data_IF_905079114492
#
_entry.id   IF_905079114492
#
_cell.length_a   1.000
_cell.length_b   1.000
_cell.length_c   1.000
_cell.angle_alpha   90.00
_cell.angle_beta   90.00
_cell.angle_gamma   90.00
#
_symmetry.space_group_name_H-M   'P 1'
#
loop_
_entity.id
_entity.type
_entity.pdbx_description
1 polymer ?
#
# COMPACT_ATOMS: atom_id res chain seq x y z
N UNK A 1 4.93 -26.55 1.27
CA UNK A 1 3.47 -26.37 2.23
C UNK A 1 3.99 -25.34 3.25
N UNK A 2 3.22 -24.24 2.55
CA UNK A 2 2.42 -23.27 3.65
C UNK A 2 1.99 -23.18 4.92
N UNK A 3 1.46 -24.35 5.11
CA UNK A 3 1.13 -24.81 6.26
C UNK A 3 2.12 -24.80 7.60
N UNK A 4 3.27 -24.89 7.10
CA UNK A 4 4.69 -25.38 7.67
C UNK A 4 4.97 -23.92 8.01
N UNK A 5 4.89 -23.33 6.72
CA UNK A 5 5.24 -21.59 6.50
C UNK A 5 4.56 -20.46 7.38
N UNK A 6 3.42 -20.92 8.20
CA UNK A 6 3.03 -19.76 8.84
C UNK A 6 4.23 -19.40 10.09
N UNK A 7 4.91 -20.42 10.55
CA UNK A 7 5.52 -19.89 11.39
C UNK A 7 7.20 -19.23 11.12
N UNK A 8 7.64 -18.55 9.77
CA UNK A 8 8.77 -18.48 9.26
C UNK A 8 8.94 -17.43 8.86
N UNK A 9 8.39 -16.31 9.60
CA UNK A 9 9.21 -15.15 10.26
C UNK A 9 10.50 -15.26 11.15
N UNK A 10 10.89 -16.12 11.04
CA UNK A 10 12.73 -16.53 11.83
C UNK A 10 13.24 -16.73 10.80
N UNK A 11 13.49 -16.94 9.49
CA UNK A 11 14.42 -17.01 8.89
C UNK A 11 15.03 -18.32 8.58
N UNK A 12 14.36 -19.29 8.89
CA UNK A 12 14.61 -20.67 8.70
C UNK A 12 15.08 -21.27 7.32
N UNK A 13 16.48 -21.55 6.96
CA UNK A 13 17.06 -20.98 5.49
C UNK A 13 16.40 -22.84 5.35
N UNK A 14 15.81 -22.60 3.41
CA UNK A 14 15.06 -23.80 3.15
C UNK A 14 14.01 -23.71 3.12
N UNK A 15 12.51 -22.42 4.06
CA UNK A 15 11.66 -22.42 3.78
C UNK A 15 11.00 -21.07 2.87
N UNK A 16 11.62 -20.66 1.76
CA UNK A 16 11.64 -19.96 0.60
C UNK A 16 10.68 -20.51 -0.63
N UNK A 17 9.57 -21.59 -0.64
CA UNK A 17 9.13 -21.65 -1.84
C UNK A 17 8.71 -20.91 -2.19
N UNK A 18 8.58 -20.96 -3.66
CA UNK A 18 7.81 -20.35 -4.90
C UNK A 18 7.59 -20.89 -5.33
N UNK A 19 6.00 -20.66 -5.95
CA UNK A 19 5.32 -21.60 -7.28
C UNK A 19 5.76 -21.02 -8.70
N UNK A 20 6.27 -19.88 -8.95
CA UNK A 20 6.82 -19.24 -9.92
C UNK A 20 7.73 -18.52 -9.88
N UNK A 21 9.23 -18.58 -10.36
CA UNK A 21 10.38 -17.62 -10.00
C UNK A 21 10.88 -17.51 -11.35
N UNK A 22 10.85 -16.16 -11.60
CA UNK A 22 11.48 -15.92 -13.00
C UNK A 22 12.57 -14.92 -12.93
N UNK A 23 14.04 -14.79 -13.26
CA UNK A 23 14.98 -13.61 -12.99
C UNK A 23 15.58 -13.79 -13.94
N UNK A 24 15.65 -12.01 -14.33
CA UNK A 24 16.10 -12.14 -15.71
C UNK A 24 16.10 -12.65 -16.85
N UNK A 25 14.61 -12.61 -16.90
CA UNK A 25 13.98 -13.49 -18.29
C UNK A 25 13.22 -11.72 -18.76
N UNK A 26 12.92 -12.32 -20.58
CA UNK A 26 12.38 -11.59 -21.07
C UNK A 26 11.22 -12.27 -22.24
N UNK A 27 10.05 -11.07 -22.43
CA UNK A 27 9.07 -12.02 -23.53
C UNK A 27 8.39 -13.12 -22.10
N UNK A 28 7.83 -12.38 -21.44
CA UNK A 28 7.27 -13.61 -20.29
C UNK A 28 5.93 -13.59 -20.66
N UNK A 29 4.83 -14.69 -20.84
CA UNK A 29 3.73 -14.38 -20.48
C UNK A 29 3.42 -15.87 -19.75
N UNK A 30 2.50 -15.29 -18.80
CA UNK A 30 1.75 -15.87 -17.54
C UNK A 30 0.54 -15.85 -17.52
N UNK A 31 -0.46 -16.98 -18.32
CA UNK A 31 -2.01 -16.34 -17.92
C UNK A 31 -2.60 -18.07 -17.52
N UNK A 32 -4.11 -18.30 -17.38
CA UNK A 32 -4.86 -19.04 -17.19
C UNK A 32 -4.35 -20.22 -16.38
N UNK A 33 -3.57 -19.26 -15.45
CA UNK A 33 -2.89 -20.38 -14.12
C UNK A 33 -3.56 -20.13 -13.41
N UNK A 34 -3.66 -21.18 -11.85
CA UNK A 34 -4.19 -20.64 -10.47
C UNK A 34 -3.41 -21.79 -9.71
N UNK A 35 -3.25 -20.55 -8.90
CA UNK A 35 -1.54 -20.75 -7.72
C UNK A 35 -2.53 -21.06 -6.66
N UNK A 36 -2.81 -22.69 -5.88
CA UNK A 36 -3.12 -22.21 -4.38
C UNK A 36 -2.12 -23.00 -3.59
N UNK A 37 -1.71 -22.35 -2.20
CA UNK A 37 -0.68 -22.14 -1.49
C UNK A 37 0.74 -22.30 -1.88
N UNK A 38 0.70 -21.35 -2.82
CA UNK A 38 2.31 -20.13 -3.45
C UNK A 38 3.00 -20.97 -2.84
N UNK A 39 3.31 -20.84 -1.57
CA UNK A 39 4.66 -20.78 -0.47
C UNK A 39 4.85 -19.49 0.01
N UNK A 40 6.44 -18.85 0.03
CA UNK A 40 6.72 -17.78 0.45
C UNK A 40 6.07 -16.91 -0.33
N UNK A 41 6.27 -16.97 -1.73
CA UNK A 41 5.66 -16.14 -3.05
C UNK A 41 4.73 -17.18 -3.76
N UNK A 42 3.76 -16.22 -4.17
CA UNK A 42 3.02 -17.15 -5.28
C UNK A 42 3.90 -17.16 -6.74
N UNK A 43 3.70 -15.53 -6.99
CA UNK A 43 4.77 -15.40 -8.32
C UNK A 43 5.82 -14.54 -7.90
N UNK A 44 6.75 -14.35 -8.28
CA UNK A 44 8.37 -13.99 -8.28
C UNK A 44 8.70 -13.47 -9.10
N UNK A 45 9.07 -11.99 -10.23
CA UNK A 45 9.55 -11.90 -10.83
C UNK A 45 10.47 -11.09 -10.69
N UNK A 46 12.11 -11.43 -10.74
CA UNK A 46 13.28 -10.43 -10.26
C UNK A 46 13.93 -9.86 -11.51
N UNK A 47 14.18 -8.77 -12.36
CA UNK A 47 14.96 -7.99 -13.34
C UNK A 47 14.15 -8.70 -14.27
N UNK A 48 13.36 -8.76 -14.52
CA UNK A 48 12.10 -8.96 -16.16
C UNK A 48 12.10 -8.31 -16.62
N UNK A 49 11.93 -8.45 -17.91
CA UNK A 49 11.35 -7.41 -18.97
C UNK A 49 10.61 -7.37 -19.89
N UNK A 50 9.34 -6.66 -20.07
CA UNK A 50 8.37 -6.96 -21.34
C UNK A 50 7.58 -8.49 -21.13
N UNK A 51 6.78 -8.11 -19.74
CA UNK A 51 6.03 -9.17 -19.42
C UNK A 51 4.62 -8.88 -19.47
N UNK A 52 3.37 -9.93 -19.61
CA UNK A 52 2.07 -9.80 -19.28
C UNK A 52 1.60 -10.91 -18.22
N UNK A 53 0.68 -10.37 -17.43
CA UNK A 53 0.84 -11.59 -16.64
C UNK A 53 -0.75 -11.46 -16.44
N UNK A 54 -1.98 -12.41 -17.00
CA UNK A 54 -3.25 -12.28 -16.83
C UNK A 54 -3.98 -13.53 -16.76
N UNK A 55 -5.11 -12.98 -16.02
CA UNK A 55 -6.22 -14.13 -15.93
C UNK A 55 -5.89 -15.51 -15.05
N UNK A 56 -4.65 -14.90 -13.33
CA UNK A 56 -4.47 -15.52 -12.81
C UNK A 56 -4.92 -15.62 -11.62
N UNK A 57 -5.44 -16.65 -11.12
CA UNK A 57 -5.73 -16.89 -9.85
C UNK A 57 -4.90 -17.26 -8.59
N UNK A 58 -4.41 -16.56 -7.78
CA UNK A 58 -3.54 -16.86 -6.47
C UNK A 58 -4.35 -16.83 -4.87
N UNK A 59 -4.39 -18.04 -3.99
CA UNK A 59 -4.99 -18.29 -3.16
C UNK A 59 -3.89 -18.92 -2.31
N UNK A 60 -3.15 -17.86 -1.44
CA UNK A 60 -1.97 -17.82 -0.80
C UNK A 60 -1.71 -17.58 1.08
N UNK A 61 -1.11 -17.94 1.81
CA UNK A 61 -0.63 -17.41 3.11
C UNK A 61 0.17 -16.02 2.88
N UNK A 62 1.19 -16.21 1.99
CA UNK A 62 2.03 -14.90 1.86
C UNK A 62 1.90 -14.09 0.94
N UNK A 63 3.16 -13.34 0.41
CA UNK A 63 3.54 -12.80 -0.77
C UNK A 63 2.65 -13.34 -2.26
N UNK A 64 1.50 -12.96 -2.40
CA UNK A 64 0.87 -13.65 -3.72
C UNK A 64 1.62 -13.03 -5.26
N UNK A 65 2.25 -11.92 -5.29
CA UNK A 65 2.65 -11.86 -6.48
C UNK A 65 3.66 -10.21 -6.55
N UNK A 66 4.97 -11.05 -6.64
CA UNK A 66 6.16 -9.66 -6.49
C UNK A 66 6.71 -9.65 -8.15
N UNK A 67 7.04 -8.09 -7.63
CA UNK A 67 7.54 -7.82 -9.09
C UNK A 67 8.61 -7.20 -8.73
N UNK A 68 9.64 -7.64 -8.85
CA UNK A 68 11.07 -6.91 -8.54
C UNK A 68 11.89 -6.53 -9.22
N UNK A 69 12.62 -5.11 -9.78
CA UNK A 69 13.42 -4.53 -10.11
C UNK A 69 13.11 -4.86 -11.89
N UNK A 70 11.83 -4.83 -12.16
CA UNK A 70 11.01 -5.18 -13.68
C UNK A 70 10.71 -3.92 -14.00
N UNK A 71 10.88 -4.18 -15.56
CA UNK A 71 10.20 -3.17 -16.74
C UNK A 71 9.29 -3.72 -17.44
N UNK A 72 8.57 -2.87 -18.07
CA UNK A 72 7.26 -2.95 -18.95
C UNK A 72 6.53 -4.19 -18.94
N UNK A 73 6.09 -3.81 -17.54
CA UNK A 73 5.06 -5.48 -17.10
C UNK A 73 3.42 -4.69 -17.52
N UNK A 74 2.74 -6.09 -17.61
CA UNK A 74 1.09 -5.74 -17.76
C UNK A 74 0.64 -6.82 -16.90
N UNK A 75 -0.12 -6.36 -15.87
CA UNK A 75 -0.88 -7.69 -15.20
C UNK A 75 -2.33 -7.10 -15.50
N UNK A 76 -3.35 -8.13 -15.58
CA UNK A 76 -4.61 -7.68 -15.83
C UNK A 76 -5.56 -9.36 -15.49
N UNK A 77 -6.40 -8.80 -15.03
CA UNK A 77 -7.82 -9.77 -14.96
C UNK A 77 -7.46 -10.26 -13.65
N UNK A 78 -6.33 -10.27 -12.46
CA UNK A 78 -6.01 -11.53 -11.79
C UNK A 78 -7.17 -11.22 -10.40
N UNK A 79 -6.86 -12.26 -10.05
CA UNK A 79 -7.84 -12.30 -8.39
C UNK A 79 -6.63 -12.84 -7.46
N UNK A 80 -6.27 -12.06 -6.54
CA UNK A 80 -4.86 -12.37 -5.35
C UNK A 80 -5.80 -12.30 -4.22
N UNK A 81 -5.95 -13.87 -3.48
CA UNK A 81 -5.75 -13.70 -2.07
C UNK A 81 -4.47 -13.72 -1.53
N UNK A 82 -4.28 -13.35 -0.37
CA UNK A 82 -2.89 -12.94 0.64
C UNK A 82 -3.44 -12.47 2.25
N UNK A 83 -4.29 -13.32 3.20
CA UNK A 83 -4.41 -12.16 4.43
C UNK A 83 -3.04 -12.24 5.09
N UNK A 84 -2.15 -12.50 5.11
CA UNK A 84 -1.27 -12.39 5.70
C UNK A 84 0.02 -11.38 5.25
N UNK A 85 0.01 -11.17 4.43
CA UNK A 85 0.86 -10.86 3.32
C UNK A 85 0.55 -9.94 1.97
N UNK A 86 1.45 -9.03 1.26
CA UNK A 86 1.10 -8.65 0.02
C UNK A 86 0.54 -9.20 -0.58
N UNK A 87 -0.82 -9.09 -1.26
CA UNK A 87 -1.18 -9.81 -2.40
C UNK A 87 -0.83 -8.83 -3.41
N UNK A 88 -0.24 -7.92 -4.01
CA UNK A 88 0.30 -7.75 -5.01
C UNK A 88 0.97 -6.40 -5.01
N UNK A 89 2.99 -6.75 -5.01
CA UNK A 89 3.77 -5.93 -4.42
C UNK A 89 4.78 -6.15 -5.55
N UNK A 90 5.05 -4.38 -5.78
CA UNK A 90 6.17 -4.20 -6.56
C UNK A 90 7.74 -3.91 -5.65
N UNK A 91 8.56 -4.25 -6.01
CA UNK A 91 10.02 -4.09 -5.01
C UNK A 91 10.78 -3.42 -6.33
N UNK A 92 12.06 -3.13 -5.30
CA UNK A 92 13.18 -2.51 -6.12
C UNK A 92 14.51 -2.87 -5.46
N UNK A 93 14.09 -3.96 -4.74
CA UNK A 93 15.80 -4.84 -4.10
C UNK A 93 16.95 -4.49 -4.26
N UNK A 94 17.49 -4.94 -3.94
CA UNK A 94 19.22 -5.66 -4.18
C UNK A 94 19.35 -6.64 -4.46
N UNK A 95 18.61 -7.58 -5.02
CA UNK A 95 18.67 -9.01 -5.36
C UNK A 95 19.44 -9.38 -6.58
N UNK A 96 19.95 -7.87 -7.32
CA UNK A 96 20.75 -7.58 -8.28
C UNK A 96 21.94 -7.92 -8.27
N UNK A 97 22.11 -7.44 -6.90
CA UNK A 97 23.17 -6.43 -6.03
C UNK A 97 24.08 -5.30 -7.04
N UNK A 98 22.82 -4.46 -7.70
CA UNK A 98 22.72 -3.39 -7.53
C UNK A 98 21.35 -2.54 -7.40
N UNK A 99 21.39 -1.32 -7.22
CA UNK A 99 19.96 -0.27 -7.43
C UNK A 99 19.53 -1.21 -8.96
N UNK A 100 18.08 -1.31 -9.07
CA UNK A 100 17.56 -1.11 -10.73
C UNK A 100 16.23 -0.80 -10.28
N UNK A 101 15.76 0.25 -10.81
CA UNK A 101 14.53 0.88 -10.89
C UNK A 101 13.66 -0.33 -11.27
N UNK A 102 12.07 -0.25 -11.05
CA UNK A 102 10.53 -1.03 -11.10
C UNK A 102 9.91 0.08 -11.57
N UNK A 103 10.04 0.07 -13.45
CA UNK A 103 9.02 0.96 -13.63
C UNK A 103 8.25 0.56 -15.09
N UNK A 104 7.47 1.26 -15.34
CA UNK A 104 6.64 1.12 -16.57
C UNK A 104 5.63 -0.43 -16.39
N UNK A 105 5.05 -0.07 -15.01
CA UNK A 105 4.30 -1.46 -14.52
C UNK A 105 2.75 -0.49 -14.77
N UNK A 106 1.98 -1.48 -15.51
CA UNK A 106 0.25 -1.15 -15.43
C UNK A 106 -0.57 -2.26 -15.02
N UNK A 107 -1.29 -2.32 -13.86
CA UNK A 107 -1.95 -2.70 -13.49
C UNK A 107 -3.50 -2.99 -13.75
N UNK A 108 -4.06 -3.50 -14.01
CA UNK A 108 -5.47 -2.80 -14.31
C UNK A 108 -6.53 -4.54 -13.75
N UNK A 109 -8.03 -3.84 -13.36
CA UNK A 109 -9.09 -5.36 -13.65
C UNK A 109 -8.93 -6.27 -12.37
N UNK A 110 -8.11 -6.41 -11.26
CA UNK A 110 -7.87 -6.96 -10.29
C UNK A 110 -8.25 -6.88 -9.45
N UNK A 111 -8.78 -8.36 -8.59
CA UNK A 111 -9.26 -8.13 -7.37
C UNK A 111 -8.49 -8.84 -6.51
N UNK A 112 -8.45 -8.21 -5.19
CA UNK A 112 -7.15 -8.38 -4.17
C UNK A 112 -8.23 -8.23 -3.06
N UNK A 113 -8.08 -9.79 -2.37
CA UNK A 113 -8.95 -9.96 -0.90
C UNK A 113 -7.86 -10.42 0.30
N UNK A 114 -8.38 -10.42 1.97
CA UNK A 114 -7.86 -11.00 2.69
C UNK A 114 -8.41 -12.38 3.48
N UNK A 115 -9.18 -12.90 2.35
CA UNK A 115 -9.83 -14.49 2.92
C UNK A 115 -9.12 -15.21 3.66
N UNK A 116 -9.80 -16.09 4.42
CA UNK A 116 -8.87 -17.47 4.47
C UNK A 116 -8.08 -18.12 3.81
N UNK A 117 -7.38 -18.53 3.76
CA UNK A 117 -6.80 -19.61 2.07
C UNK A 117 -7.33 -20.64 1.83
N UNK A 118 -7.72 -20.53 0.83
CA UNK A 118 -8.42 -21.58 0.46
C UNK A 118 -9.67 -21.17 0.21
N UNK A 119 -10.31 -20.00 0.81
CA UNK A 119 -12.01 -20.10 0.90
C UNK A 119 -11.86 -19.05 -0.45
N UNK A 120 -11.53 -18.65 -1.07
CA UNK A 120 -11.59 -17.75 -2.14
C UNK A 120 -11.82 -18.74 -3.66
N UNK A 121 -11.36 -19.78 -3.81
CA UNK A 121 -11.39 -21.08 -4.53
C UNK A 121 -12.18 -21.91 -4.22
N UNK A 122 -12.84 -22.04 -3.06
CA UNK A 122 -14.05 -23.07 -2.92
C UNK A 122 -15.19 -22.57 -3.04
N UNK A 123 -15.16 -21.04 -3.26
CA UNK A 123 -16.44 -19.71 -3.14
C UNK A 123 -17.02 -19.68 -1.94
N UNK A 124 -16.43 -20.09 -0.83
CA UNK A 124 -17.48 -19.74 0.51
C UNK A 124 -17.17 -18.45 0.99
N UNK A 125 -15.77 -17.87 0.51
CA UNK A 125 -15.02 -16.23 0.97
C UNK A 125 -15.35 -16.11 2.26
N UNK A 126 -14.65 -16.67 3.46
CA UNK A 126 -14.73 -16.57 4.66
C UNK A 126 -14.01 -15.69 4.78
N UNK A 127 -13.62 -14.23 5.83
CA UNK A 127 -12.93 -13.22 6.22
C UNK A 127 -11.88 -13.96 7.27
N UNK A 128 -10.58 -13.49 6.93
CA UNK A 128 -9.38 -14.01 7.65
C UNK A 128 -10.01 -13.39 9.63
N UNK A 129 -9.73 -14.20 10.38
CA UNK A 129 -9.56 -13.46 11.51
C UNK A 129 -8.57 -13.31 12.34
N UNK A 130 -7.65 -12.84 12.14
CA UNK A 130 -6.72 -12.31 12.63
C UNK A 130 -6.52 -10.92 12.59
N UNK A 131 -5.69 -10.20 13.74
CA UNK A 131 -5.61 -8.80 13.98
C UNK A 131 -5.23 -8.26 13.16
N UNK A 132 -4.38 -8.51 12.39
CA UNK A 132 -3.71 -7.56 11.05
C UNK A 132 -4.37 -9.04 9.60
N UNK A 133 -4.98 -8.53 8.87
CA UNK A 133 -5.24 -9.11 7.66
C UNK A 133 -4.63 -7.93 7.07
N UNK A 134 -3.37 -8.66 5.72
CA UNK A 134 -3.06 -7.88 4.75
C UNK A 134 -3.99 -7.26 3.78
N UNK A 135 -3.37 -8.57 2.61
CA UNK A 135 -4.08 -8.52 0.76
C UNK A 135 -3.63 -7.06 0.41
N UNK A 136 -2.70 -6.38 0.43
CA UNK A 136 -2.94 -4.97 0.09
C UNK A 136 -2.22 -4.91 -1.46
N UNK A 137 -2.43 -3.80 -1.97
CA UNK A 137 -1.19 -3.59 -3.19
C UNK A 137 0.04 -2.45 -2.63
N UNK A 138 1.11 -2.89 -2.88
CA UNK A 138 2.06 -2.00 -2.18
C UNK A 138 3.34 -1.59 -3.29
N UNK A 139 3.81 -0.92 -3.25
CA UNK A 139 5.15 -0.53 -3.89
C UNK A 139 5.98 -0.38 -2.51
N UNK A 140 7.15 -1.24 -2.36
CA UNK A 140 8.14 -1.49 -1.28
C UNK A 140 7.84 -3.00 -0.78
N UNK A 141 8.57 -3.18 0.42
CA UNK A 141 9.26 -2.22 1.48
C UNK A 141 10.63 -2.15 0.73
N UNK A 142 11.26 -3.30 0.03
CA UNK A 142 12.79 -2.91 -0.83
C UNK A 142 12.68 -1.79 -1.53
N UNK A 143 13.31 -0.93 -1.20
CA UNK A 143 13.21 0.09 -2.57
C UNK A 143 14.37 0.71 -3.55
N UNK A 144 14.91 0.11 -2.69
CA UNK A 144 16.97 1.04 -3.01
C UNK A 144 17.31 1.33 -4.80
N UNK A 145 16.36 0.94 -5.51
CA UNK A 145 15.81 1.73 -6.75
C UNK A 145 14.97 2.63 -7.37
N UNK A 146 13.59 2.22 -6.39
CA UNK A 146 13.01 3.23 -6.57
C UNK A 146 12.16 2.31 -7.84
N UNK A 147 10.59 3.23 -7.60
CA UNK A 147 9.73 3.18 -8.92
C UNK A 147 9.32 4.11 -9.39
N UNK A 148 9.32 4.58 -11.26
CA UNK A 148 8.58 5.17 -11.54
C UNK A 148 7.71 4.51 -12.97
N UNK A 149 6.79 5.41 -13.39
CA UNK A 149 5.65 5.32 -13.70
C UNK A 149 4.81 3.57 -14.16
N UNK A 150 4.28 4.37 -12.96
CA UNK A 150 3.19 3.16 -12.29
C UNK A 150 1.61 3.38 -12.01
N UNK A 151 1.05 2.66 -13.25
CA UNK A 151 -0.20 2.86 -12.86
C UNK A 151 -1.00 1.51 -12.38
N UNK A 152 -2.25 1.89 -11.23
CA UNK A 152 -3.13 0.78 -10.75
C UNK A 152 -4.38 1.35 -11.48
N UNK A 153 -5.15 0.55 -11.66
CA UNK A 153 -6.66 0.90 -12.37
C UNK A 153 -7.67 -0.30 -12.21
N UNK A 154 -9.14 0.34 -11.91
CA UNK A 154 -10.42 -1.17 -12.03
C UNK A 154 -9.98 -1.71 -11.05
N UNK A 155 -9.67 -1.84 -9.84
CA UNK A 155 -9.69 -2.98 -8.72
C UNK A 155 -10.16 -2.39 -7.74
N UNK A 156 -10.84 -3.63 -7.45
CA UNK A 156 -11.44 -4.50 -5.95
C UNK A 156 -10.53 -4.73 -5.09
N UNK A 157 -11.27 -4.30 -3.66
CA UNK A 157 -10.37 -4.77 -1.94
C UNK A 157 -11.47 -5.50 -1.35
N UNK A 158 -11.26 -6.62 -0.97
CA UNK A 158 -12.38 -6.82 0.06
C UNK A 158 -11.70 -7.53 0.83
N UNK A 159 -11.68 -6.98 2.31
CA UNK A 159 -11.25 -7.62 3.67
C UNK A 159 -9.68 -7.60 3.58
N UNK A 160 -9.27 -7.05 3.38
CA UNK A 160 -7.87 -6.61 3.10
C UNK A 160 -7.42 -4.97 3.35
N UNK A 161 -5.98 -4.64 3.46
CA UNK A 161 -5.45 -3.58 3.71
C UNK A 161 -5.49 -2.35 1.97
N UNK A 162 -5.54 -1.28 2.51
CA UNK A 162 -5.71 -0.64 1.13
C UNK A 162 -4.08 -0.72 -0.19
N UNK A 163 -3.67 0.64 -0.14
CA UNK A 163 -2.57 1.11 -0.84
C UNK A 163 -1.66 1.69 -0.15
N UNK A 164 -0.64 0.94 -0.48
CA UNK A 164 0.98 1.25 0.56
C UNK A 164 2.03 1.24 -0.26
N UNK A 165 2.24 2.75 -0.39
CA UNK A 165 3.51 3.31 -0.61
C UNK A 165 4.55 3.79 0.03
N UNK A 166 5.51 2.88 0.23
CA UNK A 166 6.54 2.91 0.93
C UNK A 166 8.40 2.93 0.29
N UNK A 167 8.70 4.09 0.07
CA UNK A 167 9.85 4.40 -0.42
C UNK A 167 10.62 4.66 0.70
N UNK A 168 11.76 3.64 1.15
CA UNK A 168 12.55 3.68 2.51
C UNK A 168 13.91 3.26 2.49
N UNK A 169 14.64 2.75 0.76
CA UNK A 169 15.70 2.29 1.19
C UNK A 169 16.34 3.27 -0.43
N UNK A 170 16.48 4.28 -0.18
CA UNK A 170 17.57 5.50 -0.88
C UNK A 170 17.05 5.70 -2.69
N UNK A 171 15.96 5.08 -2.93
CA UNK A 171 15.09 5.69 -4.78
C UNK A 171 14.54 6.59 -4.02
N UNK A 172 13.94 6.87 -5.17
CA UNK A 172 12.55 7.82 -5.64
C UNK A 172 11.56 7.12 -6.24
N UNK A 173 10.11 7.43 -5.52
CA UNK A 173 8.70 7.31 -6.04
C UNK A 173 8.73 8.35 -6.76
N UNK A 174 8.46 7.70 -8.10
CA UNK A 174 7.82 9.20 -8.85
C UNK A 174 6.33 8.55 -10.43
N UNK A 175 5.76 9.34 -10.27
CA UNK A 175 4.78 9.11 -12.01
C UNK A 175 3.84 8.24 -11.37
N UNK A 176 3.54 8.35 -10.29
CA UNK A 176 2.46 6.57 -9.45
C UNK A 176 0.75 7.35 -9.60
N UNK A 177 0.10 6.15 -10.51
CA UNK A 177 -1.01 7.06 -10.54
C UNK A 177 -2.32 5.79 -10.35
N UNK A 178 -3.32 6.00 -9.81
CA UNK A 178 -4.14 5.22 -8.87
C UNK A 178 -5.18 5.33 -9.20
N UNK A 179 -6.20 5.11 -10.09
CA UNK A 179 -7.58 5.40 -10.61
C UNK A 179 -8.83 4.06 -10.57
N UNK A 180 -9.71 4.79 -10.05
CA UNK A 180 -11.10 3.70 -10.09
C UNK A 180 -10.70 2.35 -9.21
N UNK A 181 -10.88 2.41 -7.99
CA UNK A 181 -10.69 1.49 -6.44
C UNK A 181 -11.44 1.55 -6.06
N UNK A 182 -12.40 0.69 -6.16
CA UNK A 182 -13.41 -0.14 -4.91
C UNK A 182 -12.59 -0.66 -3.95
N UNK A 183 -13.05 -0.24 -2.44
CA UNK A 183 -13.17 -1.25 -1.52
C UNK A 183 -13.97 -1.66 -0.21
N UNK A 184 -13.74 -2.45 0.19
CA UNK A 184 -14.63 -3.08 1.36
C UNK A 184 -14.30 -3.49 2.40
N UNK A 185 -14.55 -3.51 3.61
CA UNK A 185 -14.03 -3.90 5.11
C UNK A 185 -12.95 -3.57 4.92
N UNK A 186 -12.21 -2.77 4.32
CA UNK A 186 -10.47 -2.20 4.87
C UNK A 186 -9.97 -2.34 6.49
N UNK A 187 -8.90 -2.70 6.37
CA UNK A 187 -7.70 -3.11 7.63
C UNK A 187 -7.01 -2.03 7.30
N UNK A 188 -6.90 -1.71 8.85
CA UNK A 188 -6.32 -0.66 9.14
C UNK A 188 -6.55 0.68 8.29
N UNK A 189 -6.10 1.30 6.93
CA UNK A 189 -5.89 2.39 6.49
C UNK A 189 -5.75 1.88 5.05
N UNK A 190 -6.61 2.65 4.56
CA UNK A 190 -7.25 3.04 2.78
C UNK A 190 -6.14 3.32 2.02
N UNK A 191 -5.52 4.12 2.34
CA UNK A 191 -3.98 4.81 1.82
C UNK A 191 -2.97 5.15 2.63
N UNK A 192 -1.73 4.76 2.19
CA UNK A 192 -0.83 4.89 2.85
C UNK A 192 0.55 5.20 2.06
N UNK A 193 1.25 6.90 2.12
CA UNK A 193 2.41 7.09 1.45
C UNK A 193 3.15 7.40 2.01
N UNK A 194 4.44 6.88 2.12
CA UNK A 194 5.94 7.33 3.39
C UNK A 194 7.27 7.48 2.17
N UNK A 195 7.80 7.79 2.55
CA UNK A 195 9.31 8.19 2.69
C UNK A 195 9.39 7.51 3.22
N UNK A 196 11.14 7.39 3.86
CA UNK A 196 12.38 6.64 4.50
C UNK A 196 13.06 6.89 4.57
N UNK A 197 13.98 6.12 5.56
CA UNK A 197 15.97 6.26 5.38
C UNK A 197 15.97 4.78 6.20
N UNK A 198 15.78 4.14 5.89
CA UNK A 198 15.41 2.03 6.39
C UNK A 198 16.61 1.96 5.55
N UNK A 199 16.77 2.36 4.65
CA UNK A 199 18.92 2.24 4.12
C UNK A 199 19.15 0.32 4.27
N UNK A 200 17.79 -0.25 3.68
CA UNK A 200 18.40 -1.72 3.57
C UNK A 200 19.22 -1.69 2.34
N UNK A 201 19.99 -2.01 2.39
CA UNK A 201 21.51 -1.85 0.73
C UNK A 201 22.60 -1.97 1.06
N UNK A 202 23.44 -1.52 0.01
CA UNK A 202 24.77 -1.00 0.33
C UNK A 202 25.27 0.13 1.69
N UNK A 203 25.94 -0.12 2.84
CA UNK A 203 26.51 0.41 3.32
C UNK A 203 26.89 1.67 3.28
N UNK A 204 27.04 1.72 2.22
CA UNK A 204 27.94 3.24 1.24
C UNK A 204 27.04 4.41 1.03
N UNK A 205 25.24 3.74 0.72
CA UNK A 205 24.60 4.48 0.62
C UNK A 205 23.90 4.76 1.40
N UNK A 206 23.19 6.32 2.13
CA UNK A 206 22.70 6.32 3.52
C UNK A 206 21.42 7.64 3.09
N UNK A 207 21.32 8.22 1.77
CA UNK A 207 20.33 9.56 1.66
C UNK A 207 19.23 8.92 2.04
N UNK A 208 18.22 10.05 2.05
CA UNK A 208 16.71 9.74 2.44
C UNK A 208 15.88 9.49 0.83
N UNK A 209 14.87 8.36 1.35
CA UNK A 209 14.59 8.16 -0.38
C UNK A 209 13.45 9.48 -0.29
N UNK A 210 12.73 9.77 -1.74
CA UNK A 210 12.40 10.70 -1.97
C UNK A 210 11.06 10.11 -2.71
N UNK A 211 9.61 10.99 -3.01
CA UNK A 211 8.59 10.88 -3.23
C UNK A 211 8.17 11.83 -3.95
N UNK A 212 7.48 12.07 -5.32
CA UNK A 212 6.65 12.86 -5.96
C UNK A 212 5.90 12.30 -7.17
N UNK A 213 4.71 13.91 -7.34
CA UNK A 213 4.16 13.05 -8.73
C UNK A 213 3.16 11.62 -8.68
N UNK A 214 2.33 11.90 -7.70
CA UNK A 214 1.76 10.85 -7.11
C UNK A 214 -0.03 11.19 -7.03
N UNK A 215 -0.41 10.27 -7.98
CA UNK A 215 -1.72 11.14 -8.40
C UNK A 215 -3.06 9.22 -7.56
N UNK A 216 -4.23 9.88 -7.03
CA UNK A 216 -4.72 8.81 -6.15
C UNK A 216 -6.28 9.34 -6.24
N UNK A 217 -7.05 8.81 -7.71
CA UNK A 217 -8.47 9.34 -7.81
C UNK A 217 -9.53 8.43 -8.17
N UNK A 218 -11.16 8.76 -7.78
CA UNK A 218 -11.97 7.58 -8.13
C UNK A 218 -11.52 6.77 -6.82
N UNK A 219 -11.33 6.68 -5.81
CA UNK A 219 -11.92 6.00 -4.75
C UNK A 219 -13.01 5.79 -3.87
N UNK A 220 -13.61 4.61 -3.31
CA UNK A 220 -14.60 4.70 -2.72
C UNK A 220 -14.35 3.06 -2.06
N UNK A 221 -14.51 3.72 -0.65
CA UNK A 221 -14.10 2.72 0.56
C UNK A 221 -14.77 2.35 1.51
N UNK A 222 -15.62 1.99 1.83
CA UNK A 222 -16.73 1.48 2.82
C UNK A 222 -15.99 0.38 4.10
N UNK A 223 -16.66 0.84 4.95
CA UNK A 223 -16.24 0.39 6.57
C UNK A 223 -14.71 -0.02 6.93
N UNK A 224 -14.04 1.03 6.41
CA UNK A 224 -12.72 1.06 7.20
C UNK A 224 -12.47 1.11 8.41
N UNK A 225 -11.41 0.74 9.17
CA UNK A 225 -10.84 0.26 9.94
C UNK A 225 -10.43 2.05 10.89
N UNK A 226 -11.21 1.98 12.21
CA UNK A 226 -11.24 3.34 13.16
C UNK A 226 -10.14 3.55 13.74
N UNK A 227 -9.26 3.28 13.42
CA UNK A 227 -7.90 3.62 14.12
C UNK A 227 -6.91 4.32 12.80
N UNK A 228 -6.61 4.71 11.62
CA UNK A 228 -6.12 4.94 10.79
C UNK A 228 -6.95 5.67 9.57
N UNK A 229 -7.10 7.11 8.95
CA UNK A 229 -7.17 7.51 7.61
C UNK A 229 -6.54 7.75 6.66
N UNK A 230 -6.05 8.07 5.92
CA UNK A 230 -5.06 8.33 4.83
C UNK A 230 -3.94 9.02 5.64
N UNK A 231 -2.82 8.17 5.48
CA UNK A 231 -1.88 8.58 6.16
C UNK A 231 -0.59 8.63 4.65
N UNK A 232 -0.01 10.14 4.87
CA UNK A 232 0.87 10.57 3.65
C UNK A 232 2.02 11.43 4.35
N UNK A 233 3.41 10.71 4.48
CA UNK A 233 4.12 11.40 5.14
C UNK A 233 6.13 11.05 4.95
N UNK A 234 6.48 12.23 4.49
CA UNK A 234 7.32 12.65 3.60
C UNK A 234 8.56 12.71 5.26
N UNK A 235 9.66 13.15 5.17
CA UNK A 235 11.28 13.39 5.32
C UNK A 235 11.30 14.87 5.59
N UNK A 236 12.10 15.27 7.09
CA UNK A 236 12.24 16.69 7.27
C UNK A 236 13.21 16.74 6.59
N UNK A 237 12.85 17.67 5.50
CA UNK A 237 13.90 18.50 4.93
C UNK A 237 13.67 18.00 3.58
N UNK A 238 13.50 16.24 3.50
CA UNK A 238 12.53 16.09 2.25
C UNK A 238 11.06 15.67 1.96
N UNK A 239 10.45 16.37 1.76
CA UNK A 239 9.41 16.35 1.98
C UNK A 239 8.73 15.35 0.33
N UNK A 240 7.65 14.56 0.55
CA UNK A 240 6.78 14.28 -0.31
C UNK A 240 6.14 15.43 -1.09
N UNK A 241 6.61 14.97 -2.76
CA UNK A 241 6.06 16.29 -3.41
C UNK A 241 5.03 16.03 -4.37
N UNK A 242 3.84 17.02 -4.80
CA UNK A 242 3.13 16.89 -5.88
C UNK A 242 1.86 15.77 -5.75
N UNK A 243 1.87 15.64 -4.38
CA UNK A 243 0.16 14.53 -4.36
C UNK A 243 -0.67 15.32 -4.53
N UNK A 244 -1.57 14.60 -5.42
CA UNK A 244 -3.01 14.95 -5.54
C UNK A 244 -4.17 13.68 -5.29
N UNK A 245 -5.33 14.18 -4.68
CA UNK A 245 -6.28 13.11 -4.07
C UNK A 245 -7.48 13.48 -4.22
N UNK A 246 -8.06 13.01 -5.59
CA UNK A 246 -9.28 13.56 -6.09
C UNK A 246 -10.28 12.40 -6.66
N UNK A 247 -11.88 13.13 -5.85
CA UNK A 247 -12.88 11.79 -6.38
C UNK A 247 -13.04 11.02 -5.27
N UNK A 248 -12.69 11.50 -3.74
CA UNK A 248 -12.92 10.28 -2.80
C UNK A 248 -13.76 10.16 -2.11
N UNK A 249 -14.03 9.18 -1.60
CA UNK A 249 -15.18 8.50 -0.72
C UNK A 249 -14.87 7.52 0.58
N UNK A 250 -14.77 8.41 1.83
CA UNK A 250 -14.02 6.98 2.76
C UNK A 250 -15.23 6.95 3.41
N UNK A 251 -15.64 5.96 4.12
CA UNK A 251 -16.42 5.67 5.56
C UNK A 251 -15.39 5.15 6.18
N UNK A 252 -15.24 5.70 7.60
CA UNK A 252 -14.67 4.71 8.72
C UNK A 252 -15.61 4.20 10.03
N UNK A 253 -15.28 3.06 10.41
CA UNK A 253 -16.35 2.63 11.84
C UNK A 253 -15.79 4.02 12.47
N UNK A 254 -15.18 4.65 12.52
CA UNK A 254 -15.27 5.78 13.88
C UNK A 254 -14.68 5.43 15.06
N UNK A 255 -15.46 6.04 16.02
CA UNK A 255 -15.02 6.09 17.25
C UNK A 255 -13.54 6.24 18.01
N UNK A 256 -12.99 7.32 17.47
CA UNK A 256 -11.73 7.99 18.01
C UNK A 256 -12.42 9.06 19.11
N UNK A 257 -11.50 9.10 20.25
CA UNK A 257 -11.68 9.80 21.00
C UNK A 257 -10.86 11.18 20.49
N UNK A 258 -11.18 12.75 21.59
CA UNK A 258 -10.09 13.68 21.13
C UNK A 258 -9.39 13.72 21.58
N UNK A 259 -9.09 13.40 22.39
CA UNK A 259 -7.38 12.90 23.07
C UNK A 259 -6.48 12.39 21.79
N UNK A 260 -7.01 11.83 21.18
CA UNK A 260 -6.06 11.00 20.01
C UNK A 260 -5.65 12.09 18.86
N UNK A 261 -6.15 13.45 18.97
CA UNK A 261 -6.06 14.63 18.10
C UNK A 261 -4.31 15.30 18.83
N UNK A 262 -4.02 15.01 19.82
CA UNK A 262 -2.62 15.36 20.64
C UNK A 262 -1.58 14.97 20.45
N UNK A 263 -2.17 13.09 19.83
CA UNK A 263 -1.29 12.57 19.62
C UNK A 263 -0.36 12.71 18.59
N UNK A 264 1.12 12.40 18.90
CA UNK A 264 2.35 12.77 17.90
C UNK A 264 2.55 11.55 17.29
N UNK A 265 2.34 11.54 15.80
CA UNK A 265 2.83 10.83 14.92
C UNK A 265 3.85 11.27 14.29
N UNK A 266 4.83 9.83 14.14
CA UNK A 266 6.64 10.30 13.74
C UNK A 266 6.38 10.06 12.18
N UNK A 267 7.59 10.63 11.39
CA UNK A 267 8.67 9.79 10.19
C UNK A 267 8.60 8.40 10.85
N UNK A 268 8.91 7.79 9.86
CA UNK A 268 9.53 6.02 10.01
C UNK A 268 10.91 6.62 10.38
N UNK A 269 11.85 7.42 9.82
CA UNK A 269 12.79 7.28 9.79
C UNK A 269 13.23 6.07 9.17
N UNK A 270 14.49 5.49 10.10
CA UNK A 270 15.24 4.06 9.83
C UNK A 270 14.31 3.29 10.58
N UNK A 271 13.12 2.61 10.71
CA UNK A 271 12.51 1.88 11.04
C UNK A 271 11.61 1.44 9.86
N UNK A 272 11.07 0.01 10.10
CA UNK A 272 10.19 -0.38 9.15
C UNK A 272 8.79 0.09 9.28
N UNK A 273 8.54 0.96 7.86
CA UNK A 273 7.36 1.68 7.72
C UNK A 273 5.94 1.11 8.08
N UNK A 274 5.90 0.20 8.08
CA UNK A 274 4.38 -0.20 8.74
C UNK A 274 3.49 0.33 10.00
N UNK A 275 2.07 1.25 9.43
CA UNK A 275 1.81 2.20 10.16
C UNK A 275 0.91 1.11 11.33
N UNK A 276 0.77 0.06 11.20
CA UNK A 276 0.72 -1.10 12.74
C UNK A 276 1.49 -0.75 13.89
N UNK A 277 2.84 0.16 13.64
CA UNK A 277 3.28 0.22 14.94
C UNK A 277 3.43 1.82 15.58
N UNK A 278 2.65 2.50 14.55
CA UNK A 278 2.44 4.20 14.78
C UNK A 278 1.12 4.26 15.56
N UNK A 279 0.28 3.11 15.77
CA UNK A 279 -1.02 3.00 16.20
C UNK A 279 -2.24 3.75 15.36
N UNK A 280 -2.90 4.36 16.49
CA UNK A 280 -3.87 5.66 15.78
C UNK A 280 -3.64 6.78 15.48
N UNK A 281 -3.98 7.34 13.83
CA UNK A 281 -3.60 8.79 13.46
C UNK A 281 -4.55 9.93 14.61
N UNK A 282 -3.38 10.91 14.51
CA UNK A 282 -4.25 12.15 14.90
C UNK A 282 -5.58 12.94 14.38
N UNK A 283 -5.57 11.99 12.97
CA UNK A 283 -6.80 12.54 12.55
C UNK A 283 -8.12 11.54 11.53
N UNK A 284 -8.96 11.30 11.55
CA UNK A 284 -10.05 10.25 11.17
C UNK A 284 -9.65 10.16 9.39
N UNK A 285 -9.65 11.21 8.94
CA UNK A 285 -9.56 11.21 7.49
C UNK A 285 -8.38 11.23 6.50
N UNK A 286 -7.84 12.22 6.82
CA UNK A 286 -6.36 12.54 6.12
C UNK A 286 -5.55 13.17 7.24
N UNK A 287 -4.26 12.06 7.41
CA UNK A 287 -2.95 13.02 8.34
C UNK A 287 -1.76 13.09 7.08
N UNK A 288 -1.34 14.23 7.10
CA UNK A 288 -0.02 14.59 6.07
C UNK A 288 0.85 15.48 6.92
N UNK A 289 2.65 15.12 6.63
CA UNK A 289 3.40 15.30 7.18
C UNK A 289 4.48 15.94 6.60
N UNK A 290 5.19 16.55 6.36
CA UNK A 290 6.69 16.90 5.47
C UNK A 290 5.78 16.48 4.13
N UNK A 291 4.94 17.46 3.50
CA UNK A 291 3.75 17.26 1.92
C UNK A 291 4.48 18.84 1.50
N UNK A 292 4.57 19.36 0.08
CA UNK A 292 5.00 20.02 -0.26
C UNK A 292 3.82 20.23 -1.72
N UNK A 293 3.44 20.94 -1.87
CA UNK A 293 2.20 20.96 -3.12
C UNK A 293 1.30 19.54 -2.82
N UNK A 294 0.24 20.06 -1.37
CA UNK A 294 -0.63 18.85 -1.21
C UNK A 294 -2.14 19.06 -1.60
N UNK A 295 -2.41 18.26 -3.16
CA UNK A 295 -4.04 18.99 -3.16
C UNK A 295 -5.00 17.88 -3.29
N UNK A 296 -6.30 18.31 -2.69
CA UNK A 296 -7.17 17.82 -1.90
C UNK A 296 -8.60 18.21 -2.66
N UNK A 297 -9.34 17.24 -3.65
CA UNK A 297 -10.54 17.81 -3.93
C UNK A 297 -11.61 16.87 -4.41
N UNK A 298 -12.89 17.23 -3.77
CA UNK A 298 -14.11 16.54 -4.36
C UNK A 298 -13.86 15.42 -3.08
N UNK A 299 -13.65 15.76 -1.94
CA UNK A 299 -13.35 14.47 -0.92
C UNK A 299 -14.31 14.36 0.08
N UNK A 300 -14.69 13.30 0.54
CA UNK A 300 -15.73 12.93 1.60
C UNK A 300 -15.27 12.08 2.82
N UNK A 301 -15.09 12.19 3.58
CA UNK A 301 -14.93 11.11 5.03
C UNK A 301 -16.30 11.13 5.71
N UNK A 302 -17.10 9.75 6.55
CA UNK A 302 -17.56 10.03 6.83
C UNK A 302 -17.67 8.82 8.06
N UNK A 303 -18.30 8.81 8.65
CA UNK A 303 -18.34 7.89 9.78
C UNK A 303 -19.31 7.18 10.85
N UNK A 304 -19.17 5.96 10.88
CA UNK A 304 -20.32 4.85 11.49
C UNK A 304 -20.71 5.39 12.77
N UNK A 305 -19.88 5.34 13.66
CA UNK A 305 -20.19 5.65 14.89
C UNK A 305 -19.08 7.40 14.80
N UNK A 306 -19.75 8.01 15.96
CA UNK A 306 -19.35 9.31 16.08
C UNK A 306 -17.39 9.56 16.58
N UNK A 307 -17.02 10.09 15.85
CA UNK A 307 -15.53 10.80 15.97
C UNK A 307 -15.12 11.99 16.28
N UNK A 308 -13.66 12.38 17.36
CA UNK A 308 -13.98 13.28 18.01
C UNK A 308 -12.65 13.53 17.52
N UNK A 309 -11.53 13.06 16.90
CA UNK A 309 -10.66 13.93 16.19
C UNK A 309 -10.96 14.91 14.66
N UNK A 310 -10.09 15.63 14.53
CA UNK A 310 -10.02 16.07 13.35
C UNK A 310 -10.29 15.34 12.04
N UNK A 311 -11.13 16.18 10.95
CA UNK A 311 -11.22 15.44 9.85
C UNK A 311 -9.85 14.99 9.09
N UNK A 312 -8.76 16.25 9.25
CA UNK A 312 -7.59 16.20 8.32
C UNK A 312 -6.93 17.05 9.20
N UNK A 313 -5.61 16.46 9.84
CA UNK A 313 -4.42 17.22 10.08
C UNK A 313 -4.04 16.95 9.26
N UNK A 314 -2.52 18.29 9.56
CA UNK A 314 -1.82 18.71 8.55
C UNK A 314 -0.76 19.72 9.39
N UNK A 315 0.68 18.41 9.28
CA UNK A 315 1.59 19.16 10.27
C UNK A 315 3.21 19.28 9.23
N UNK A 316 3.50 20.50 9.27
CA UNK A 316 5.00 20.65 7.83
C UNK A 316 4.59 20.40 6.69
N UNK A 317 3.52 20.85 6.16
CA UNK A 317 2.83 21.15 5.00
C UNK A 317 2.61 22.29 4.60
N UNK A 318 3.08 22.10 3.24
CA UNK A 318 3.36 23.30 1.84
C UNK A 318 2.66 23.52 1.26
N UNK A 319 2.16 24.49 0.27
CA UNK A 319 1.46 24.32 -0.61
C UNK A 319 -0.02 23.87 -0.74
N UNK A 320 -0.34 23.52 0.45
CA UNK A 320 -1.52 22.76 -0.04
C UNK A 320 -3.19 23.62 -0.30
N UNK A 321 -3.79 22.83 -1.39
CA UNK A 321 -5.23 22.92 -1.82
C UNK A 321 -6.04 22.26 -1.60
N UNK A 322 -7.27 22.74 -1.11
CA UNK A 322 -7.95 21.69 -0.92
C UNK A 322 -9.95 22.15 -0.94
N UNK A 323 -10.27 21.52 -2.39
CA UNK A 323 -11.49 22.21 -2.81
C UNK A 323 -12.36 21.22 -2.40
N UNK A 324 -14.17 21.84 -1.65
CA UNK A 324 -15.14 20.55 -1.89
C UNK A 324 -14.68 19.36 -0.90
N UNK A 325 -14.17 19.96 0.61
CA UNK A 325 -13.65 18.77 0.92
C UNK A 325 -15.27 18.51 1.98
N UNK A 326 -16.12 17.04 2.16
CA UNK A 326 -16.91 17.07 3.31
C UNK A 326 -16.38 16.12 4.26
N UNK A 327 -17.08 16.32 5.56
CA UNK A 327 -16.81 15.78 7.12
C UNK A 327 -17.80 15.21 8.08
N UNK A 328 -18.13 14.35 8.53
CA UNK A 328 -18.65 13.88 9.44
C UNK A 328 -18.08 14.51 11.17
N UNK A 329 -17.54 15.79 11.38
CA UNK A 329 -16.97 16.27 12.09
C UNK A 329 -17.92 17.06 13.37
N UNK A 330 -17.82 15.99 14.61
CA UNK A 330 -18.54 16.20 16.05
C UNK A 330 -18.70 17.71 16.42
N UNK A 331 -19.23 18.64 16.92
CA UNK A 331 -19.00 19.21 17.64
C UNK A 331 -17.92 19.34 18.71
N UNK A 332 -16.87 20.47 18.74
CA UNK A 332 -15.74 20.21 19.62
C UNK A 332 -15.01 20.12 18.35
N UNK A 333 -14.79 19.04 17.41
CA UNK A 333 -13.51 18.95 16.14
C UNK A 333 -14.04 19.75 15.25
N UNK A 334 -12.44 19.91 14.30
CA UNK A 334 -12.46 20.41 13.62
C UNK A 334 -12.60 19.83 12.06
N UNK A 335 -12.79 20.83 10.75
CA UNK A 335 -12.53 20.07 9.74
C UNK A 335 -11.44 19.90 9.57
N UNK A 336 -10.51 21.17 9.49
CA UNK A 336 -8.95 20.84 9.20
C UNK A 336 -8.32 21.57 10.46
N UNK A 337 -7.19 20.77 11.11
CA UNK A 337 -6.03 21.31 12.01
C UNK A 337 -4.73 21.49 11.25
N UNK A 338 -3.94 22.68 11.60
CA UNK A 338 -2.42 22.85 10.69
C UNK A 338 -1.48 22.93 12.42
N UNK A 339 -0.73 22.52 11.71
CA UNK A 339 0.49 22.33 13.14
C UNK A 339 1.77 22.87 12.25
#
# INVERSE_FOLDING_TARGET
DTEKAGNLQGGNIGTGDKAIALKQCRNILIRDVTIYRGGHFGIILTGCELGTVDNVVIDTNRDGFDIDCCKYLTVSNCKINTPHDDALVLKSSYALKKPVITEHIAITNCVITGYKVGTLLDGTYIPEKVNWVCGRFKLGTESNGGYKNISLSNCTFMYSSGLAFEEVDQGIMENVVVNNVTMNHVHHYPIYITTGCRNRGPKERTTVSTGRDIMISNVVANDVDSLAGIIITGMPGEPLRNISLSNIRLQYRGGGAAELAKRQYREQGTNYPEPKFAKETPAFGLFALHVDNLEVDNVSFTTIKPDYRPAIMLEDVKNERFTQIKADVQKGSKLIVKK
#
